data_IF_450498072681
#
_entry.id   IF_450498072681
#
_cell.length_a   1.000
_cell.length_b   1.000
_cell.length_c   1.000
_cell.angle_alpha   90.00
_cell.angle_beta   90.00
_cell.angle_gamma   90.00
#
_symmetry.space_group_name_H-M   'P 1'
#
loop_
_entity.id
_entity.type
_entity.pdbx_description
1 polymer ?
#
# COMPACT_ATOMS: atom_id res chain seq x y z
N UNK A 1 -59.24 20.10 42.64
CA UNK A 1 -58.23 19.83 42.75
C UNK A 1 -57.41 19.53 41.64
N UNK A 2 -55.52 19.44 42.47
CA UNK A 2 -54.83 19.12 40.83
C UNK A 2 -55.02 17.87 40.18
N UNK A 3 -54.00 17.94 39.63
CA UNK A 3 -53.38 16.71 38.90
C UNK A 3 -53.79 16.54 37.60
N UNK A 4 -52.71 15.64 36.44
CA UNK A 4 -51.73 15.76 36.24
C UNK A 4 -51.81 15.70 34.41
N UNK A 5 -50.35 17.11 33.94
CA UNK A 5 -49.95 16.21 32.57
C UNK A 5 -49.26 15.49 32.28
N UNK A 6 -49.76 14.49 31.25
CA UNK A 6 -48.87 13.45 30.31
C UNK A 6 -48.46 13.65 29.11
N UNK A 7 -47.92 14.83 28.92
CA UNK A 7 -46.58 14.73 27.55
C UNK A 7 -46.32 13.40 27.46
N UNK A 8 -46.70 12.48 26.25
CA UNK A 8 -45.49 11.45 25.58
C UNK A 8 -44.79 12.23 24.53
N UNK A 9 -43.09 12.00 24.87
CA UNK A 9 -42.34 12.76 23.90
C UNK A 9 -42.00 11.22 23.28
N UNK A 10 -42.01 11.09 22.34
CA UNK A 10 -41.28 9.45 21.96
C UNK A 10 -40.11 10.14 21.00
N UNK A 11 -39.02 9.68 22.33
CA UNK A 11 -37.51 9.83 21.72
C UNK A 11 -37.17 8.25 21.09
N UNK A 12 -37.29 8.11 19.59
CA UNK A 12 -36.58 7.71 18.81
C UNK A 12 -35.33 7.68 19.03
N UNK A 13 -34.62 6.68 19.71
CA UNK A 13 -32.95 6.56 19.78
C UNK A 13 -32.86 5.65 18.30
N UNK A 14 -31.88 6.10 17.12
CA UNK A 14 -31.41 5.35 16.59
C UNK A 14 -30.30 4.71 16.98
N UNK A 15 -30.58 3.40 16.99
CA UNK A 15 -29.30 2.57 16.61
C UNK A 15 -28.70 2.43 15.23
N UNK A 16 -27.63 4.12 15.55
CA UNK A 16 -26.27 3.31 14.45
C UNK A 16 -25.56 1.89 15.02
N UNK A 17 -25.67 1.05 14.08
CA UNK A 17 -25.32 -0.10 13.91
C UNK A 17 -23.60 -0.19 13.68
N UNK A 18 -22.92 0.48 14.29
CA UNK A 18 -21.23 0.46 13.30
C UNK A 18 -21.35 -1.49 13.37
N UNK A 19 -21.52 -1.56 12.22
CA UNK A 19 -20.82 -2.67 11.92
C UNK A 19 -19.14 -2.79 11.97
N UNK A 20 -18.35 -3.06 13.02
CA UNK A 20 -17.29 -3.35 12.90
C UNK A 20 -16.84 -4.31 12.43
N UNK A 21 -16.82 -4.79 11.11
CA UNK A 21 -16.93 -6.16 10.51
C UNK A 21 -15.17 -6.25 10.85
N UNK A 22 -14.51 -7.37 11.71
CA UNK A 22 -14.00 -8.21 12.51
C UNK A 22 -13.41 -9.12 10.67
N UNK A 23 -12.85 -8.18 10.31
CA UNK A 23 -11.94 -8.76 8.85
C UNK A 23 -10.88 -9.79 9.26
N UNK A 24 -11.18 -11.02 9.34
CA UNK A 24 -9.63 -11.84 8.97
C UNK A 24 -8.40 -11.53 8.51
N UNK A 25 -7.19 -11.65 8.98
CA UNK A 25 -6.33 -11.04 8.29
C UNK A 25 -5.73 -11.05 6.83
N UNK A 26 -6.45 -12.66 6.59
CA UNK A 26 -6.13 -13.07 5.24
C UNK A 26 -7.23 -12.77 3.95
N UNK A 27 -8.09 -11.85 4.58
CA UNK A 27 -9.04 -11.06 3.31
C UNK A 27 -8.48 -10.08 2.94
N UNK A 28 -7.97 -10.10 1.26
CA UNK A 28 -7.45 -9.31 0.25
C UNK A 28 -8.70 -8.36 0.23
N UNK A 29 -8.49 -6.81 0.51
CA UNK A 29 -9.99 -6.17 0.39
C UNK A 29 -9.89 -5.97 -1.00
N UNK A 30 -11.55 -5.37 -2.09
CA UNK A 30 -11.39 -5.23 -3.03
C UNK A 30 -10.73 -4.20 -3.66
N UNK A 31 -10.36 -3.83 -4.53
CA UNK A 31 -9.30 -2.84 -5.18
C UNK A 31 -10.12 -1.33 -5.41
N UNK A 32 -9.83 -0.22 -5.05
CA UNK A 32 -10.35 1.42 -5.03
C UNK A 32 -10.99 0.95 -6.39
N UNK A 33 -12.30 1.09 -6.25
CA UNK A 33 -13.30 1.69 -6.74
C UNK A 33 -13.41 3.18 -6.74
N UNK A 34 -12.99 3.95 -6.13
CA UNK A 34 -12.92 5.48 -5.89
C UNK A 34 -12.26 5.60 -4.32
N UNK A 35 -11.53 6.46 -4.11
CA UNK A 35 -10.22 7.35 -3.31
C UNK A 35 -9.06 6.28 -3.44
N UNK A 36 -8.74 6.47 -2.28
CA UNK A 36 -7.70 5.44 -0.93
C UNK A 36 -7.83 4.18 -0.53
N UNK A 37 -7.19 3.43 -0.39
CA UNK A 37 -7.20 2.22 0.07
C UNK A 37 -5.71 1.61 1.01
N UNK A 38 -5.73 1.14 1.82
CA UNK A 38 -4.41 0.72 3.21
C UNK A 38 -4.42 -0.74 2.19
N UNK A 39 -3.32 -1.13 2.33
CA UNK A 39 -2.51 -2.40 1.82
C UNK A 39 -1.53 -2.94 2.36
N UNK A 40 -1.36 -4.06 3.41
CA UNK A 40 0.13 -4.61 3.56
C UNK A 40 1.02 -5.26 2.28
N UNK A 41 2.06 -4.94 2.04
CA UNK A 41 2.20 -5.81 0.68
C UNK A 41 3.44 -6.38 1.04
N UNK A 42 3.30 -7.32 0.62
CA UNK A 42 4.76 -8.38 0.99
C UNK A 42 5.84 -9.12 -0.39
N UNK A 43 6.60 -9.92 -0.13
CA UNK A 43 7.31 -10.47 -1.36
C UNK A 43 6.86 -11.32 -2.21
N UNK A 44 5.35 -11.92 -1.89
CA UNK A 44 4.82 -12.84 -2.77
C UNK A 44 3.79 -12.29 -4.10
N UNK A 45 4.52 -10.29 -4.14
CA UNK A 45 3.27 -9.51 -5.26
C UNK A 45 2.00 -9.26 -4.83
N UNK A 46 1.63 -7.76 -5.28
CA UNK A 46 0.54 -7.20 -5.40
C UNK A 46 0.02 -6.98 -6.81
N UNK A 47 -1.34 -7.03 -6.88
CA UNK A 47 -2.26 -6.36 -7.85
C UNK A 47 -3.23 -5.17 -6.78
N UNK A 48 -2.88 -4.08 -7.37
CA UNK A 48 -3.42 -3.05 -7.06
C UNK A 48 -4.56 -2.55 -7.83
N UNK A 49 -4.70 -2.82 -8.42
CA UNK A 49 -5.87 -3.04 -9.37
C UNK A 49 -7.28 -3.51 -8.72
N UNK A 50 -7.04 -4.47 -8.34
CA UNK A 50 -8.06 -5.65 -7.32
C UNK A 50 -7.90 -5.97 -5.86
N UNK A 51 -6.75 -5.08 -5.54
CA UNK A 51 -6.36 -4.56 -3.98
C UNK A 51 -5.77 -6.24 -3.47
N UNK A 52 -5.16 -7.00 -4.03
CA UNK A 52 -4.79 -8.18 -3.47
C UNK A 52 -3.66 -8.71 -3.90
N UNK A 53 -3.20 -9.13 -2.16
CA UNK A 53 -1.55 -9.44 -2.05
C UNK A 53 -1.38 -11.25 -1.69
N UNK A 54 -0.36 -11.56 -2.70
CA UNK A 54 0.17 -12.71 -2.99
C UNK A 54 0.61 -13.33 -1.39
N UNK A 55 0.87 -14.65 -0.92
CA UNK A 55 1.40 -15.11 0.02
C UNK A 55 2.23 -16.54 -0.70
N UNK A 56 2.63 -17.06 0.36
CA UNK A 56 2.70 -18.77 -0.12
C UNK A 56 2.20 -20.09 -0.35
N UNK A 57 0.97 -19.39 -0.33
CA UNK A 57 -0.38 -20.04 -0.23
C UNK A 57 -1.26 -19.67 -1.46
N UNK A 58 -0.97 -18.52 -1.88
CA UNK A 58 -1.90 -17.79 -2.89
C UNK A 58 -1.18 -17.33 -3.58
N UNK A 59 -0.49 -17.76 -4.66
CA UNK A 59 0.01 -17.23 -6.14
C UNK A 59 -1.00 -16.27 -6.94
N UNK A 60 -0.38 -15.18 -6.79
CA UNK A 60 -0.61 -13.92 -8.12
C UNK A 60 -0.37 -14.47 -9.39
N UNK A 61 -1.42 -14.42 -10.41
CA UNK A 61 -1.12 -14.61 -12.04
C UNK A 61 -0.11 -13.55 -11.99
N UNK A 62 0.99 -14.26 -13.19
CA UNK A 62 2.19 -13.71 -13.07
C UNK A 62 2.01 -12.17 -14.23
N UNK A 63 0.72 -12.14 -14.86
CA UNK A 63 0.51 -11.45 -15.80
C UNK A 63 -0.64 -9.86 -14.88
N UNK A 64 -0.35 -10.24 -13.61
CA UNK A 64 -1.00 -9.45 -12.42
C UNK A 64 -0.22 -9.00 -11.67
N UNK A 65 0.66 -9.22 -11.29
CA UNK A 65 1.66 -8.88 -10.73
C UNK A 65 2.14 -7.37 -11.02
N UNK A 66 1.56 -6.50 -10.47
CA UNK A 66 2.23 -4.86 -10.18
C UNK A 66 3.97 -4.82 -10.05
N UNK A 67 4.49 -5.78 -9.20
CA UNK A 67 5.50 -5.89 -8.13
C UNK A 67 5.58 -6.33 -6.81
N UNK A 68 6.54 -6.01 -6.12
CA UNK A 68 6.70 -7.18 -4.68
C UNK A 68 7.26 -6.30 -4.04
N UNK A 69 7.62 -6.26 -2.62
CA UNK A 69 8.75 -5.98 -2.08
C UNK A 69 9.76 -7.05 -1.54
N UNK A 70 10.90 -6.38 -1.96
CA UNK A 70 12.35 -7.13 -1.33
C UNK A 70 13.19 -6.70 -0.48
N UNK A 71 14.24 -7.41 0.15
CA UNK A 71 15.13 -7.04 1.13
C UNK A 71 16.63 -7.04 -0.03
N UNK A 72 16.99 -7.87 -0.83
CA UNK A 72 17.79 -7.84 -1.72
C UNK A 72 18.15 -6.79 -2.59
N UNK A 73 18.87 -6.23 -3.19
CA UNK A 73 19.53 -5.95 -4.59
C UNK A 73 20.50 -6.66 -4.90
N UNK A 74 20.02 -6.44 -6.30
CA UNK A 74 20.79 -6.66 -7.52
C UNK A 74 22.43 -5.32 -7.91
N UNK A 75 23.04 -5.89 -7.78
CA UNK A 75 24.89 -5.50 -7.48
C UNK A 75 25.32 -4.36 -6.97
N UNK A 76 26.21 -4.39 -5.93
CA UNK A 76 27.19 -3.57 -5.44
C UNK A 76 28.34 -4.21 -5.54
N UNK A 77 30.07 -3.64 -6.13
CA UNK A 77 31.21 -4.02 -6.36
C UNK A 77 31.73 -4.06 -5.27
N UNK A 78 31.37 -4.10 -3.93
CA UNK A 78 31.48 -3.95 -2.74
C UNK A 78 31.16 -5.36 -1.87
N UNK A 79 31.91 -6.13 -1.06
CA UNK A 79 31.44 -7.67 -0.65
C UNK A 79 30.92 -7.58 0.55
N UNK A 80 29.97 -6.60 1.18
CA UNK A 80 29.35 -7.04 2.47
C UNK A 80 27.86 -6.89 2.45
N UNK A 81 27.77 -8.08 3.08
CA UNK A 81 26.19 -8.72 3.20
C UNK A 81 25.13 -7.44 2.87
N UNK A 82 24.60 -6.55 2.48
CA UNK A 82 23.52 -5.81 2.71
C UNK A 82 22.01 -6.29 2.59
N UNK A 83 21.98 -7.86 2.78
CA UNK A 83 20.74 -8.67 2.44
C UNK A 83 20.53 -8.39 4.44
N UNK A 84 19.00 -7.33 4.46
CA UNK A 84 18.56 -6.97 5.68
C UNK A 84 19.03 -5.47 5.66
N UNK A 85 19.39 -4.42 5.12
CA UNK A 85 19.26 -3.40 5.06
C UNK A 85 18.52 -2.25 5.00
N UNK A 86 17.75 -2.55 3.64
CA UNK A 86 16.66 -2.36 3.02
C UNK A 86 15.48 -3.03 2.72
N UNK A 87 14.77 -2.35 2.62
CA UNK A 87 13.23 -2.82 2.09
C UNK A 87 12.88 -1.66 1.04
N UNK A 88 12.52 -2.24 -0.48
CA UNK A 88 12.09 -1.74 -1.65
C UNK A 88 10.95 -2.02 -1.99
N UNK A 89 10.27 -1.46 -2.79
CA UNK A 89 9.52 -1.99 -3.88
C UNK A 89 9.87 -2.68 -5.41
N UNK A 90 10.25 -3.13 -5.76
CA UNK A 90 10.50 -3.89 -7.46
C UNK A 90 8.84 -3.86 -8.30
N UNK A 91 8.43 -2.47 -8.84
CA UNK A 91 7.64 -3.04 -9.87
C UNK A 91 8.04 -3.50 -10.78
N UNK A 92 6.77 -4.72 -11.67
CA UNK A 92 7.31 -5.61 -12.65
C UNK A 92 7.78 -4.86 -13.98
N UNK A 93 7.22 -3.51 -14.10
CA UNK A 93 7.20 -2.70 -15.34
C UNK A 93 8.96 -1.67 -15.68
N UNK A 94 9.42 -1.94 -14.39
CA UNK A 94 10.61 -1.50 -13.64
C UNK A 94 10.58 0.51 -13.56
N UNK A 95 9.57 0.57 -13.68
CA UNK A 95 9.12 2.42 -13.89
C UNK A 95 8.74 2.92 -12.33
N UNK A 96 9.31 3.66 -11.56
CA UNK A 96 8.66 4.22 -10.62
C UNK A 96 9.46 5.82 -10.75
N UNK A 97 8.67 6.69 -9.91
CA UNK A 97 9.52 7.70 -8.86
C UNK A 97 9.07 8.28 -7.76
N UNK A 98 9.74 9.06 -7.06
CA UNK A 98 9.29 9.31 -5.63
C UNK A 98 8.57 10.58 -5.89
N UNK A 99 7.21 11.19 -5.25
CA UNK A 99 6.24 12.18 -5.55
C UNK A 99 7.00 13.39 -4.15
N UNK A 100 7.02 14.55 -4.78
CA UNK A 100 7.28 15.35 -3.44
C UNK A 100 5.94 16.57 -3.16
N UNK A 101 5.30 15.36 -3.16
CA UNK A 101 4.04 15.83 -2.46
C UNK A 101 4.06 15.52 -1.09
N UNK A 102 3.50 16.26 -0.07
CA UNK A 102 3.35 15.92 1.52
C UNK A 102 2.12 15.21 1.40
N UNK A 103 0.68 14.44 0.87
CA UNK A 103 0.12 13.69 1.30
C UNK A 103 -0.43 13.06 -0.22
N UNK A 104 -1.07 12.28 0.01
CA UNK A 104 -1.33 11.24 -1.20
C UNK A 104 -2.78 11.65 -1.64
N UNK A 105 -3.73 12.75 -1.16
CA UNK A 105 -4.62 13.19 -1.98
C UNK A 105 -4.47 13.97 -2.62
N UNK A 106 -3.90 14.82 -2.44
CA UNK A 106 -2.65 15.83 -3.21
C UNK A 106 -2.49 15.14 -4.87
N UNK A 107 -1.99 14.15 -5.10
CA UNK A 107 -1.73 13.33 -6.08
C UNK A 107 -2.66 13.16 -6.99
N UNK A 108 -2.99 13.62 -8.02
CA UNK A 108 -3.79 13.93 -9.05
C UNK A 108 -3.60 13.61 -10.30
N UNK A 109 -2.46 13.21 -10.74
CA UNK A 109 -2.35 13.03 -11.81
C UNK A 109 -0.56 12.13 -11.98
N UNK A 110 -0.14 11.42 -12.97
CA UNK A 110 1.28 10.82 -13.49
C UNK A 110 1.93 11.51 -14.28
N UNK A 111 2.85 11.78 -13.70
CA UNK A 111 3.98 12.53 -14.45
C UNK A 111 4.56 11.68 -15.70
N UNK A 112 4.85 11.33 -16.20
CA UNK A 112 5.06 9.99 -17.18
C UNK A 112 6.63 10.37 -17.54
N UNK A 113 7.04 11.83 -17.45
CA UNK A 113 8.90 12.58 -17.95
C UNK A 113 9.44 12.09 -16.47
N UNK A 114 9.17 11.61 -15.54
CA UNK A 114 10.13 11.44 -14.04
C UNK A 114 9.97 9.79 -13.78
N UNK A 115 9.70 8.95 -15.21
CA UNK A 115 10.29 7.38 -14.39
C UNK A 115 11.44 7.58 -14.01
N UNK A 116 11.89 6.80 -13.09
CA UNK A 116 13.16 6.27 -12.83
C UNK A 116 12.99 5.11 -13.20
N UNK A 117 14.20 4.11 -14.03
CA UNK A 117 14.26 3.15 -14.26
C UNK A 117 15.73 2.26 -13.95
N UNK A 118 16.40 3.43 -13.04
CA UNK A 118 17.63 3.34 -12.25
C UNK A 118 17.10 2.52 -10.83
N UNK A 119 16.51 1.60 -10.61
CA UNK A 119 16.16 1.31 -9.63
C UNK A 119 16.98 0.59 -8.14
N UNK A 120 17.96 1.64 -8.14
CA UNK A 120 19.05 1.40 -7.20
C UNK A 120 18.73 1.39 -5.94
N UNK A 121 19.12 0.92 -4.39
CA UNK A 121 19.14 0.75 -3.29
C UNK A 121 18.82 2.12 -2.51
N UNK A 122 19.57 3.01 -2.79
CA UNK A 122 20.05 4.26 -2.30
C UNK A 122 18.86 5.19 -2.42
N UNK A 123 18.38 4.98 -4.08
CA UNK A 123 16.74 5.72 -4.55
C UNK A 123 15.97 5.18 -3.82
N UNK A 124 15.45 3.73 -4.39
CA UNK A 124 14.26 3.46 -4.06
C UNK A 124 13.93 2.87 -2.46
N UNK A 125 14.76 3.24 -1.59
CA UNK A 125 14.84 2.51 -0.05
C UNK A 125 13.40 2.87 -0.10
N UNK A 126 12.20 2.52 0.73
CA UNK A 126 11.03 2.80 0.95
C UNK A 126 10.98 3.40 2.94
N UNK A 127 10.73 4.59 3.01
CA UNK A 127 10.89 4.94 4.42
C UNK A 127 9.22 5.71 4.59
N UNK A 128 8.67 5.72 5.83
CA UNK A 128 7.30 5.86 6.22
C UNK A 128 7.13 7.80 5.62
N UNK A 129 5.92 7.78 5.02
CA UNK A 129 5.40 9.48 4.51
C UNK A 129 5.83 9.79 2.54
N UNK A 130 7.17 8.73 2.50
CA UNK A 130 6.83 8.83 1.03
C UNK A 130 6.15 8.64 0.53
N UNK A 131 6.05 9.16 -0.71
CA UNK A 131 4.80 8.93 -1.70
C UNK A 131 5.80 8.68 -3.15
N UNK A 132 5.15 7.22 -3.56
CA UNK A 132 5.64 6.92 -4.74
C UNK A 132 4.44 6.89 -5.73
N UNK A 133 4.93 6.64 -7.48
CA UNK A 133 4.57 6.33 -8.17
C UNK A 133 4.93 5.08 -9.04
N UNK A 134 4.28 4.39 -9.54
CA UNK A 134 4.40 3.05 -10.00
C UNK A 134 3.76 3.09 -11.41
N UNK A 135 4.33 2.51 -12.55
CA UNK A 135 3.66 2.22 -13.64
C UNK A 135 3.26 0.41 -13.29
N UNK A 136 2.08 -0.07 -12.84
CA UNK A 136 1.48 -1.11 -12.88
C UNK A 136 0.77 -1.65 -14.35
N UNK A 137 0.81 -3.63 -14.15
CA UNK A 137 0.63 -3.65 -15.16
C UNK A 137 -0.73 -3.16 -16.05
N UNK A 138 -1.70 -3.24 -15.64
CA UNK A 138 -2.94 -2.44 -16.11
C UNK A 138 -2.77 -1.28 -15.64
N UNK A 139 -2.25 -0.21 -15.10
CA UNK A 139 -2.68 0.95 -14.59
C UNK A 139 -1.49 1.87 -14.15
N UNK A 140 -1.94 2.57 -12.93
CA UNK A 140 -0.49 3.58 -12.37
C UNK A 140 -1.19 3.56 -10.69
N UNK A 141 -0.27 3.51 -10.29
CA UNK A 141 -0.32 3.73 -8.72
C UNK A 141 0.31 4.81 -8.20
N UNK A 142 -0.11 5.68 -7.31
CA UNK A 142 0.27 6.37 -6.30
C UNK A 142 0.35 5.80 -5.30
N UNK A 143 0.90 5.43 -4.16
CA UNK A 143 0.99 4.97 -3.03
C UNK A 143 2.12 5.92 -2.01
N UNK A 144 1.64 5.98 -0.68
CA UNK A 144 2.04 6.61 0.87
C UNK A 144 2.46 5.10 1.66
N UNK A 145 4.29 5.33 1.81
CA UNK A 145 4.19 4.28 2.74
C UNK A 145 3.73 4.87 4.24
N UNK A 146 3.11 4.19 4.79
CA UNK A 146 2.38 4.39 6.11
C UNK A 146 3.98 3.61 7.17
N UNK A 147 4.10 2.05 6.92
CA UNK A 147 4.71 1.70 7.91
C UNK A 147 6.05 0.81 7.01
N UNK A 148 7.19 0.53 6.83
CA UNK A 148 8.58 -0.20 6.26
C UNK A 148 9.31 -0.46 7.52
N UNK A 149 9.77 -1.49 7.62
CA UNK A 149 10.87 -1.83 8.22
C UNK A 149 12.39 -0.54 8.16
N UNK A 150 13.23 -0.32 8.83
CA UNK A 150 14.11 0.82 8.78
C UNK A 150 15.33 0.30 9.08
N UNK A 151 15.74 -0.48 9.51
CA UNK A 151 16.70 -1.21 9.74
C UNK A 151 17.19 -2.84 9.92
N UNK A 152 18.17 -3.37 10.32
CA UNK A 152 18.19 -4.53 10.22
C UNK A 152 18.02 -5.85 10.90
N UNK A 153 17.95 -4.58 12.01
CA UNK A 153 16.61 -5.40 12.99
C UNK A 153 15.60 -5.65 12.93
N UNK A 154 14.33 -5.08 12.43
CA UNK A 154 13.38 -5.04 12.73
C UNK A 154 12.91 -5.43 10.85
N UNK A 155 14.24 -5.32 10.21
CA UNK A 155 13.90 -6.45 8.94
C UNK A 155 13.87 -7.60 9.09
N UNK A 156 14.83 -8.06 10.14
CA UNK A 156 15.44 -9.48 10.00
C UNK A 156 14.42 -9.85 11.45
N UNK A 157 13.51 -9.55 11.89
CA UNK A 157 12.57 -9.74 12.74
C UNK A 157 11.20 -9.81 11.95
N UNK A 158 11.33 -9.81 10.70
CA UNK A 158 9.49 -9.35 9.79
C UNK A 158 9.40 -11.17 9.89
N UNK A 159 8.53 -11.78 10.05
CA UNK A 159 7.96 -13.14 9.40
C UNK A 159 7.53 -13.75 8.66
N UNK A 160 7.24 -12.24 8.09
CA UNK A 160 6.05 -12.05 6.77
C UNK A 160 6.72 -11.65 5.58
N UNK A 161 7.75 -11.96 5.67
CA UNK A 161 8.70 -11.82 4.19
C UNK A 161 8.97 -10.07 4.17
N UNK A 162 9.30 -9.35 5.15
CA UNK A 162 9.42 -7.81 4.71
C UNK A 162 8.21 -7.39 4.40
N UNK A 163 7.44 -7.31 4.78
CA UNK A 163 5.51 -6.83 4.87
C UNK A 163 6.01 -5.10 5.25
N UNK A 164 5.51 -4.19 3.92
CA UNK A 164 5.26 -2.61 4.34
C UNK A 164 3.67 -2.48 4.62
N UNK A 165 3.39 -1.38 4.99
CA UNK A 165 1.64 -0.98 5.18
C UNK A 165 2.28 0.01 4.12
N UNK A 166 0.74 0.79 3.16
CA UNK A 166 0.52 1.31 2.20
C UNK A 166 -0.49 2.12 2.45
N UNK A 167 -0.53 3.25 2.22
CA UNK A 167 -2.01 3.79 1.72
C UNK A 167 -1.75 4.06 0.28
N UNK A 168 -2.70 3.81 -0.80
CA UNK A 168 -2.71 4.17 -2.36
C UNK A 168 -3.35 4.56 -3.00
N UNK A 169 -3.51 4.55 -4.18
CA UNK A 169 -4.99 5.09 -5.38
C UNK A 169 -4.28 4.28 -6.04
N UNK A 170 -5.51 3.87 -7.42
CA UNK A 170 -5.11 2.94 -8.37
C UNK A 170 -5.76 3.81 -9.63
N UNK A 171 -5.43 4.08 -10.95
CA UNK A 171 -6.53 4.57 -11.93
C UNK A 171 -5.58 3.71 -13.37
N UNK A 172 -6.53 2.78 -13.73
CA UNK A 172 -6.01 2.60 -15.64
C UNK A 172 -5.45 3.52 -16.75
N UNK A 173 -5.69 4.86 -16.00
CA UNK A 173 -4.86 5.86 -16.63
C UNK A 173 -4.33 6.82 -15.96
N UNK A 174 -3.58 8.24 -16.67
CA UNK A 174 -2.73 8.87 -15.93
C UNK A 174 -3.62 9.39 -14.66
N UNK A 175 -4.52 9.58 -14.57
CA UNK A 175 -5.31 11.08 -13.58
C UNK A 175 -5.93 9.38 -12.66
N UNK A 176 -5.89 10.17 -11.09
CA UNK A 176 -6.27 9.30 -10.29
C UNK A 176 -7.66 9.94 -9.35
#
# INVERSE_FOLDING_TARGET
MMKVLINFFVIAVSFSLIFTACKSEDSNPAGPTTGSQVLSINHWGVDFSEGTVGSQSVFLAPDKIDGEVINWCEYSTSGSNYYNQLVVFRPTSGMMYKVTATDLAGVTTTDTTKWNTNLDCGTVKLKPNDIWIIKATDGYVAFKVIEAPQDSATIAASTDWWTIKVEYKYSANLSF
#
